data_IF_434265355100
#
_entry.id   IF_434265355100
#
_cell.length_a   1.000
_cell.length_b   1.000
_cell.length_c   1.000
_cell.angle_alpha   90.00
_cell.angle_beta   90.00
_cell.angle_gamma   90.00
#
_symmetry.space_group_name_H-M   'P 1'
#
loop_
_entity.id
_entity.type
_entity.pdbx_description
1 polymer ?
#
# COMPACT_ATOMS: atom_id res chain seq x y z
N UNK A 1 11.44 -7.05 -15.53
CA UNK A 1 9.78 -6.12 -15.00
C UNK A 1 9.62 -4.83 -16.13
N UNK A 2 8.92 -4.96 -17.06
CA UNK A 2 8.71 -3.29 -18.22
C UNK A 2 8.05 -2.74 -16.94
N UNK A 3 8.36 -1.39 -16.52
CA UNK A 3 7.68 -0.39 -15.83
C UNK A 3 6.71 0.17 -17.10
N UNK A 4 5.30 -0.21 -16.50
CA UNK A 4 4.66 0.39 -17.31
C UNK A 4 3.49 1.58 -16.59
N UNK A 5 4.47 3.10 -16.87
CA UNK A 5 3.88 3.80 -16.05
C UNK A 5 2.87 4.62 -16.01
N UNK A 6 1.71 4.18 -16.55
CA UNK A 6 0.26 4.63 -16.39
C UNK A 6 -0.63 3.54 -15.30
N UNK A 7 -0.41 2.18 -15.72
CA UNK A 7 -0.54 1.26 -14.70
C UNK A 7 0.38 1.35 -13.31
N UNK A 8 1.13 1.92 -13.09
CA UNK A 8 2.26 1.79 -12.13
C UNK A 8 1.25 3.64 -11.20
N UNK A 9 0.69 4.07 -11.95
CA UNK A 9 -0.12 5.52 -11.64
C UNK A 9 -1.18 5.27 -10.95
N UNK A 10 -2.26 4.27 -11.55
CA UNK A 10 -3.06 3.86 -11.30
C UNK A 10 -3.00 3.24 -9.72
N UNK A 11 -1.70 2.34 -9.61
CA UNK A 11 -1.66 1.55 -8.38
C UNK A 11 -0.99 2.84 -7.25
N UNK A 12 -0.28 3.92 -7.67
CA UNK A 12 -0.12 4.51 -6.75
C UNK A 12 -1.32 5.83 -6.00
N UNK A 13 -2.06 5.71 -7.10
CA UNK A 13 -3.35 6.58 -6.79
C UNK A 13 -3.94 5.72 -5.83
N UNK A 14 -3.98 4.53 -5.95
CA UNK A 14 -4.81 3.64 -5.09
C UNK A 14 -4.29 3.60 -3.57
N UNK A 15 -2.75 3.53 -3.56
CA UNK A 15 -2.10 3.96 -2.65
C UNK A 15 -2.61 5.26 -1.68
N UNK A 16 -2.49 6.19 -2.39
CA UNK A 16 -2.71 7.72 -2.07
C UNK A 16 -4.30 7.48 -1.24
N UNK A 17 -5.33 7.05 -1.80
CA UNK A 17 -6.90 6.85 -1.38
C UNK A 17 -7.07 5.78 0.15
N UNK A 18 -5.75 4.90 -0.08
CA UNK A 18 -5.87 4.09 1.48
C UNK A 18 -4.91 5.20 2.51
N UNK A 19 -4.07 5.79 2.19
CA UNK A 19 -3.66 6.64 2.92
C UNK A 19 -4.72 7.58 3.96
N UNK A 20 -5.41 8.10 2.95
CA UNK A 20 -6.22 8.98 3.26
C UNK A 20 -7.32 8.39 4.47
N UNK A 21 -7.29 7.30 4.73
CA UNK A 21 -7.93 6.62 5.51
C UNK A 21 -7.49 6.67 7.25
N UNK A 22 -6.06 6.68 7.07
CA UNK A 22 -5.36 7.39 8.40
C UNK A 22 -5.86 8.76 8.59
N UNK A 23 -5.97 9.62 8.17
CA UNK A 23 -6.46 11.12 8.50
C UNK A 23 -7.59 11.13 9.74
N UNK A 24 -6.43 11.66 10.46
CA UNK A 24 -6.99 12.36 12.23
C UNK A 24 -6.44 11.07 12.67
N UNK A 25 -5.86 9.69 12.61
CA UNK A 25 -5.71 8.76 13.83
C UNK A 25 -3.97 8.60 13.58
N UNK A 26 -3.70 9.25 13.06
CA UNK A 26 -1.76 8.66 12.92
C UNK A 26 -0.93 9.49 13.28
N UNK A 27 -0.94 10.99 13.66
CA UNK A 27 -0.15 12.42 14.20
C UNK A 27 0.27 11.41 15.58
N UNK A 28 1.92 11.86 15.50
CA UNK A 28 2.59 12.77 14.39
C UNK A 28 3.83 12.21 13.39
N UNK A 29 2.68 10.79 13.09
CA UNK A 29 3.17 9.62 11.96
C UNK A 29 2.32 10.11 10.63
N UNK A 30 3.76 9.79 9.27
CA UNK A 30 2.97 10.84 8.10
C UNK A 30 1.22 9.31 7.79
N UNK A 31 0.75 10.16 7.09
CA UNK A 31 -0.53 9.07 5.84
C UNK A 31 0.20 8.41 5.21
N UNK A 32 0.16 7.20 5.59
CA UNK A 32 0.60 6.05 4.38
C UNK A 32 -0.03 5.06 4.06
N UNK A 33 -0.33 4.73 2.77
CA UNK A 33 -0.92 3.42 2.00
C UNK A 33 0.11 2.86 1.50
N UNK A 34 -0.60 1.48 1.08
CA UNK A 34 0.67 0.73 0.15
C UNK A 34 -0.32 -0.16 -0.30
N UNK A 35 -0.37 -1.06 -1.59
CA UNK A 35 -0.65 -1.46 -2.34
C UNK A 35 0.23 -2.98 -2.68
N UNK A 36 -0.57 -4.05 -2.69
CA UNK A 36 0.69 -5.27 -3.63
C UNK A 36 0.17 -5.66 -4.84
N UNK A 37 0.48 -5.59 -5.67
CA UNK A 37 0.30 -6.49 -7.01
C UNK A 37 1.14 -7.48 -7.93
N UNK A 38 0.42 -8.62 -8.19
CA UNK A 38 1.02 -9.69 -8.86
C UNK A 38 -0.09 -10.02 -10.24
N UNK A 39 0.58 -9.74 -10.95
CA UNK A 39 0.23 -10.04 -12.20
C UNK A 39 -0.71 -9.24 -13.13
N UNK A 40 -0.21 -7.94 -12.62
CA UNK A 40 -1.70 -6.98 -12.75
C UNK A 40 -2.85 -6.66 -11.90
N UNK A 41 -3.31 -7.75 -10.74
CA UNK A 41 -3.94 -7.81 -9.96
C UNK A 41 -3.23 -7.36 -8.49
N UNK A 42 -4.22 -6.62 -7.71
CA UNK A 42 -4.28 -6.05 -6.42
C UNK A 42 -4.26 -7.42 -5.66
N UNK A 43 -3.29 -7.76 -5.06
CA UNK A 43 -3.33 -8.89 -4.17
C UNK A 43 -3.20 -8.56 -2.62
N UNK A 44 -3.01 -7.20 -2.05
CA UNK A 44 -3.03 -6.78 -0.68
C UNK A 44 -2.74 -5.53 -1.14
N UNK A 45 -3.92 -5.02 0.14
CA UNK A 45 -3.69 -3.52 0.48
C UNK A 45 -3.51 -3.37 1.80
N UNK A 46 -3.37 -2.09 2.12
CA UNK A 46 -2.69 -1.57 3.63
C UNK A 46 -2.35 0.01 3.74
N UNK A 47 -2.88 0.50 5.03
CA UNK A 47 -2.48 1.89 5.43
C UNK A 47 -2.02 1.92 6.92
N UNK A 48 -1.97 3.29 7.70
CA UNK A 48 -1.06 2.89 8.35
C UNK A 48 -2.50 3.61 9.55
N UNK A 49 -2.78 2.92 9.88
CA UNK A 49 -4.52 3.15 11.10
C UNK A 49 -4.93 3.86 12.01
N UNK A 50 -3.16 4.18 13.14
CA UNK A 50 -3.38 4.75 13.78
C UNK A 50 -2.31 4.94 14.09
N UNK A 51 -1.61 5.77 14.95
CA UNK A 51 0.02 6.28 15.90
C UNK A 51 -0.20 5.14 16.76
N UNK A 52 1.25 4.40 16.18
CA UNK A 52 1.95 3.16 16.79
C UNK A 52 1.40 1.54 16.55
N UNK A 53 0.40 1.73 15.75
CA UNK A 53 -0.15 0.88 15.00
C UNK A 53 0.97 0.04 13.93
N UNK A 54 1.12 -1.15 12.83
CA UNK A 54 1.70 -1.46 11.97
C UNK A 54 1.41 -0.34 10.97
N UNK A 55 2.98 -0.24 10.01
CA UNK A 55 2.74 0.51 8.82
C UNK A 55 2.03 -0.12 7.90
N UNK A 56 1.63 0.78 6.58
CA UNK A 56 1.16 0.07 5.71
C UNK A 56 1.45 -1.15 4.95
N UNK A 57 3.01 -1.38 5.08
CA UNK A 57 3.38 -2.02 4.14
C UNK A 57 3.08 -3.59 4.96
N UNK A 58 3.64 -3.18 6.00
CA UNK A 58 2.79 -4.58 6.89
C UNK A 58 1.49 -5.05 6.86
N UNK A 59 0.45 -4.38 6.99
CA UNK A 59 -1.27 -4.86 6.71
C UNK A 59 -1.70 -4.97 5.32
N UNK A 60 -0.34 -4.18 3.86
CA UNK A 60 -0.75 -4.98 2.93
C UNK A 60 -0.36 -6.13 2.50
N UNK A 61 1.10 -6.71 3.37
CA UNK A 61 1.90 -7.72 3.36
C UNK A 61 0.99 -8.74 3.93
N UNK A 62 0.74 -8.58 5.18
CA UNK A 62 -0.96 -9.54 6.14
C UNK A 62 -1.26 -9.55 5.36
N UNK A 63 -2.20 -8.50 4.32
CA UNK A 63 -3.06 -9.07 2.90
C UNK A 63 -3.28 -9.72 1.99
N UNK A 64 -1.91 -9.43 1.28
CA UNK A 64 -1.33 -10.37 0.21
C UNK A 64 -0.89 -11.85 0.66
N UNK A 65 -0.85 -12.02 2.20
CA UNK A 65 -0.42 -13.60 2.42
C UNK A 65 0.81 -13.97 1.44
N UNK A 66 0.92 -15.46 0.93
CA UNK A 66 1.66 -15.98 0.13
C UNK A 66 2.09 -15.11 -1.16
N UNK A 67 0.89 -14.67 -1.33
CA UNK A 67 0.86 -13.86 -3.00
C UNK A 67 1.62 -12.57 -3.22
N UNK A 68 1.96 -12.09 -2.16
CA UNK A 68 3.42 -11.27 -1.93
C UNK A 68 4.73 -11.78 -2.47
N UNK A 69 4.96 -12.47 -2.28
CA UNK A 69 6.69 -13.45 -2.85
C UNK A 69 6.62 -12.96 -3.97
N UNK A 70 7.71 -11.78 -4.60
CA UNK A 70 7.76 -11.84 -5.81
C UNK A 70 6.67 -10.47 -6.25
N UNK A 71 5.51 -10.17 -5.91
CA UNK A 71 4.57 -8.79 -6.34
C UNK A 71 5.48 -8.06 -6.69
N UNK A 72 5.12 -6.60 -6.57
CA UNK A 72 5.36 -5.73 -6.90
C UNK A 72 4.88 -4.20 -5.75
N UNK A 73 5.26 -3.88 -5.00
CA UNK A 73 4.86 -3.10 -3.93
C UNK A 73 5.01 -1.80 -4.31
N UNK A 74 3.64 -0.78 -4.23
CA UNK A 74 3.78 0.73 -4.47
C UNK A 74 3.26 1.08 -2.76
N UNK A 75 4.00 2.04 -2.70
CA UNK A 75 3.94 2.48 -1.00
C UNK A 75 4.20 4.37 -1.36
N UNK A 76 3.52 5.33 -0.44
CA UNK A 76 3.61 6.04 -0.91
C UNK A 76 4.74 7.12 0.11
N UNK A 77 5.63 6.69 1.12
CA UNK A 77 6.49 6.79 1.34
C UNK A 77 7.68 5.58 1.72
#
# INVERSE_FOLDING_TARGET
>A
MALQTDTDREHLGRAIALAERGLGRTSPNPLVGAVIVRDGEVVGEGWHEQYGGPHAEVNAIAAAGADAAGATLYVTL
#
